data_IF_101855993635
#
_entry.id   IF_101855993635
#
_cell.length_a   1.000
_cell.length_b   1.000
_cell.length_c   1.000
_cell.angle_alpha   90.00
_cell.angle_beta   90.00
_cell.angle_gamma   90.00
#
_symmetry.space_group_name_H-M   'P 1'
#
loop_
_entity.id
_entity.type
_entity.pdbx_description
1 polymer ?
#
# COMPACT_ATOMS: atom_id res chain seq x y z
N UNK A 1 -46.94 5.50 -9.99
CA UNK A 1 -45.83 3.92 -9.41
C UNK A 1 -45.31 4.49 -8.07
N UNK A 2 -44.45 5.66 -7.83
CA UNK A 2 -44.28 5.89 -6.56
C UNK A 2 -44.84 5.69 -5.41
N UNK A 3 -46.02 6.39 -5.87
CA UNK A 3 -46.87 6.67 -4.88
C UNK A 3 -46.97 4.89 -3.41
N UNK A 4 -47.16 3.68 -4.52
CA UNK A 4 -47.47 2.43 -4.12
C UNK A 4 -46.35 1.70 -3.61
N UNK A 5 -45.10 2.16 -3.91
CA UNK A 5 -44.12 1.53 -3.43
C UNK A 5 -43.30 2.01 -2.48
N UNK A 6 -43.88 3.65 -1.94
CA UNK A 6 -43.62 4.25 -0.48
C UNK A 6 -44.64 3.23 0.41
N UNK A 7 -45.85 2.92 0.04
CA UNK A 7 -46.95 1.93 0.96
C UNK A 7 -46.25 0.89 1.42
N UNK A 8 -45.60 0.23 0.32
CA UNK A 8 -45.06 -0.96 0.37
C UNK A 8 -44.13 -1.22 1.68
N UNK A 9 -43.35 0.05 1.29
CA UNK A 9 -41.89 0.17 2.19
C UNK A 9 -42.73 0.55 3.73
N UNK A 10 -43.62 1.27 3.78
CA UNK A 10 -44.26 1.64 4.99
C UNK A 10 -44.67 0.62 5.64
N UNK A 11 -45.03 -0.37 5.07
CA UNK A 11 -46.24 -1.92 5.76
C UNK A 11 -45.14 -3.10 5.63
N UNK A 12 -43.80 -3.21 4.75
CA UNK A 12 -42.85 -4.01 5.28
C UNK A 12 -41.84 -3.22 6.26
N UNK A 13 -41.67 -2.42 6.57
CA UNK A 13 -40.46 -1.30 6.81
C UNK A 13 -39.49 -2.07 7.48
N UNK A 14 -39.41 -3.11 8.36
CA UNK A 14 -38.62 -3.57 9.38
C UNK A 14 -37.64 -4.65 7.83
N UNK A 15 -37.97 -4.90 7.15
CA UNK A 15 -37.43 -5.94 5.75
C UNK A 15 -36.78 -4.97 4.85
N UNK A 16 -37.17 -3.71 4.60
CA UNK A 16 -36.24 -2.70 3.86
C UNK A 16 -35.51 -2.29 4.57
N UNK A 17 -35.50 -2.02 6.09
CA UNK A 17 -34.33 -1.35 6.69
C UNK A 17 -33.26 -2.66 7.44
N UNK A 18 -33.40 -3.70 7.17
CA UNK A 18 -32.44 -4.83 7.52
C UNK A 18 -31.82 -5.30 5.99
N UNK A 19 -32.69 -4.76 4.71
CA UNK A 19 -31.82 -5.00 3.36
C UNK A 19 -31.17 -3.87 2.79
N UNK A 20 -31.53 -2.70 3.63
CA UNK A 20 -30.66 -1.42 3.04
C UNK A 20 -29.27 -1.30 4.38
N UNK A 21 -29.27 -1.95 5.47
CA UNK A 21 -28.44 -2.35 6.41
C UNK A 21 -27.25 -3.02 6.14
N UNK A 22 -27.66 -3.88 5.33
CA UNK A 22 -26.66 -5.23 4.65
C UNK A 22 -26.27 -4.53 3.65
N UNK A 23 -27.32 -3.97 2.69
CA UNK A 23 -26.35 -3.21 1.86
C UNK A 23 -25.51 -2.52 1.59
N UNK A 24 -25.66 -1.29 3.02
CA UNK A 24 -25.38 -0.53 3.42
C UNK A 24 -23.48 -0.96 4.55
N UNK A 25 -23.74 -2.04 4.67
CA UNK A 25 -22.57 -2.91 5.52
C UNK A 25 -21.37 -3.22 4.49
N UNK A 26 -22.34 -4.05 2.96
CA UNK A 26 -21.68 -4.62 2.33
C UNK A 26 -20.86 -3.89 1.19
N UNK A 27 -21.54 -2.31 0.92
CA UNK A 27 -20.90 -1.23 0.87
C UNK A 27 -19.55 -0.80 1.31
N UNK A 28 -19.96 -0.92 2.84
CA UNK A 28 -19.10 -0.33 3.72
C UNK A 28 -17.73 -0.88 3.74
N UNK A 29 -17.71 -2.71 3.32
CA UNK A 29 -16.44 -3.17 3.52
C UNK A 29 -15.81 -3.18 2.45
N UNK A 30 -16.42 -2.78 1.32
CA UNK A 30 -16.02 -2.93 -0.20
C UNK A 30 -14.92 -1.20 -0.03
N UNK A 31 -15.77 -0.29 0.28
CA UNK A 31 -15.22 0.90 0.41
C UNK A 31 -13.70 0.46 1.79
N UNK A 32 -13.96 0.32 2.96
CA UNK A 32 -13.42 0.42 3.68
C UNK A 32 -11.34 -0.71 2.88
N UNK A 33 -11.97 -2.03 2.49
CA UNK A 33 -10.93 -2.69 1.82
C UNK A 33 -9.88 -2.00 0.74
N UNK A 34 -10.98 -1.21 -0.25
CA UNK A 34 -10.32 0.03 -0.87
C UNK A 34 -9.34 0.88 0.07
N UNK A 35 -9.75 1.34 0.57
CA UNK A 35 -9.19 2.32 1.59
C UNK A 35 -7.59 1.70 2.59
N UNK A 36 -8.19 0.68 2.90
CA UNK A 36 -7.12 -0.31 3.51
C UNK A 36 -5.64 -0.44 2.30
N UNK A 37 -6.09 -0.86 1.36
CA UNK A 37 -5.15 -1.10 0.15
C UNK A 37 -4.58 -0.04 -0.01
N UNK A 38 -5.14 1.38 -0.26
CA UNK A 38 -4.09 2.47 -1.03
C UNK A 38 -3.44 3.08 0.09
N UNK A 39 -3.86 3.21 1.46
CA UNK A 39 -3.09 3.22 2.71
C UNK A 39 -2.15 2.51 2.94
N UNK A 40 -1.84 1.37 2.76
CA UNK A 40 -0.85 0.16 2.92
C UNK A 40 0.32 0.40 1.36
N UNK A 41 -0.03 0.68 0.03
CA UNK A 41 0.20 1.33 -0.84
C UNK A 41 1.07 2.53 -0.63
N UNK A 42 0.69 3.57 -0.14
CA UNK A 42 0.80 4.95 0.31
C UNK A 42 2.11 4.20 1.17
N UNK A 43 1.68 3.49 2.31
CA UNK A 43 2.83 3.71 3.60
C UNK A 43 4.01 2.79 3.04
N UNK A 44 3.83 1.83 2.18
CA UNK A 44 5.11 1.03 1.15
C UNK A 44 5.56 2.17 0.09
N UNK A 45 4.92 2.99 -0.91
CA UNK A 45 5.76 3.91 -1.18
C UNK A 45 6.53 5.40 0.11
N UNK A 46 6.09 5.76 1.12
CA UNK A 46 6.57 6.25 1.68
C UNK A 46 8.01 6.01 2.14
N UNK A 47 8.35 4.25 2.51
CA UNK A 47 9.42 3.89 3.00
C UNK A 47 10.62 3.73 1.78
N UNK A 48 10.24 3.74 0.56
CA UNK A 48 10.98 3.74 -0.98
C UNK A 48 11.87 5.28 -0.55
N UNK A 49 10.63 6.18 -0.95
CA UNK A 49 10.87 7.28 -0.57
C UNK A 49 11.85 8.09 0.28
N UNK A 50 11.88 7.56 1.78
CA UNK A 50 12.93 7.80 2.50
C UNK A 50 14.22 8.06 2.10
N UNK A 51 14.46 7.56 1.09
CA UNK A 51 16.02 7.09 0.89
C UNK A 51 16.05 8.16 -0.41
N UNK A 52 15.06 8.36 -1.08
CA UNK A 52 15.28 9.48 -2.16
C UNK A 52 16.01 9.25 -3.22
N UNK A 53 16.50 7.37 -3.25
CA UNK A 53 17.69 6.51 -4.51
C UNK A 53 16.72 6.38 -5.51
N UNK A 54 17.61 6.39 -6.46
CA UNK A 54 16.53 6.05 -7.81
C UNK A 54 16.89 4.64 -8.30
N UNK A 55 18.10 3.99 -7.55
CA UNK A 55 18.41 2.53 -7.47
C UNK A 55 19.31 2.04 -6.06
N UNK A 56 18.57 0.81 -5.91
CA UNK A 56 19.11 0.38 -4.50
C UNK A 56 20.26 -1.01 -4.71
N UNK A 57 21.21 -1.43 -4.43
CA UNK A 57 22.33 -2.35 -4.61
C UNK A 57 21.55 -2.91 -3.39
N UNK A 58 21.20 -4.11 -3.44
CA UNK A 58 21.03 -5.05 -2.43
C UNK A 58 21.86 -6.56 -2.68
N UNK A 59 21.92 -7.20 -1.75
CA UNK A 59 22.36 -8.71 -1.77
C UNK A 59 21.72 -10.16 -2.64
N UNK A 60 22.34 -10.52 -3.47
CA UNK A 60 21.93 -11.91 -4.19
C UNK A 60 20.90 -12.35 -3.63
N UNK A 61 19.89 -13.06 -3.50
CA UNK A 61 18.89 -13.43 -3.00
C UNK A 61 18.17 -13.30 -1.57
N UNK A 62 18.31 -11.84 -1.71
CA UNK A 62 17.67 -11.20 -0.36
C UNK A 62 16.00 -10.12 -0.80
N UNK A 63 14.99 -10.19 -0.29
CA UNK A 63 13.95 -9.44 -0.77
C UNK A 63 13.83 -7.93 -0.54
N UNK A 64 15.09 -7.02 -1.18
CA UNK A 64 15.07 -5.85 -1.20
C UNK A 64 15.31 -5.07 0.42
N UNK A 65 16.21 -4.11 0.52
CA UNK A 65 16.67 -3.14 1.76
C UNK A 65 15.33 -3.21 3.18
N UNK A 66 14.47 -3.05 2.72
CA UNK A 66 13.71 -3.31 3.82
C UNK A 66 12.65 -4.78 4.32
N UNK A 67 12.57 -5.60 3.82
CA UNK A 67 12.04 -7.28 3.95
C UNK A 67 12.74 -8.11 4.28
N UNK A 68 14.37 -7.80 4.62
CA UNK A 68 15.37 -8.86 4.77
C UNK A 68 16.41 -7.97 4.59
N UNK A 69 17.03 -8.14 5.92
CA UNK A 69 18.64 -7.66 6.13
C UNK A 69 19.81 -8.17 4.90
N UNK A 70 20.56 -6.84 3.99
CA UNK A 70 21.64 -7.47 3.33
C UNK A 70 22.87 -6.71 3.84
N UNK A 71 23.80 -7.49 3.78
CA UNK A 71 25.26 -7.17 4.01
C UNK A 71 26.30 -7.37 3.01
N UNK A 72 26.58 -5.97 2.75
CA UNK A 72 27.44 -5.78 1.33
C UNK A 72 28.21 -5.00 2.24
N UNK A 73 29.59 -5.38 1.53
CA UNK A 73 30.82 -4.89 1.68
C UNK A 73 31.23 -3.35 1.62
N UNK A 74 31.61 -2.76 2.61
CA UNK A 74 31.64 -0.72 2.51
C UNK A 74 32.19 -0.34 1.05
N UNK A 75 33.01 -1.45 0.27
CA UNK A 75 34.22 -1.02 -0.65
C UNK A 75 33.27 -1.21 -2.02
N UNK A 76 31.84 -1.93 -1.79
CA UNK A 76 31.15 -2.00 -3.15
C UNK A 76 30.52 -0.87 -4.18
N UNK A 77 30.34 0.39 -2.94
CA UNK A 77 29.76 1.64 -3.35
C UNK A 77 30.91 2.32 -4.14
N UNK A 78 32.24 2.39 -3.60
CA UNK A 78 33.24 3.08 -5.13
C UNK A 78 33.31 2.20 -5.80
N UNK A 79 33.24 0.67 -6.49
CA UNK A 79 32.78 0.11 -7.93
C UNK A 79 31.32 0.49 -8.33
N UNK A 80 29.76 1.07 -7.74
CA UNK A 80 29.32 1.52 -7.99
C UNK A 80 29.37 3.06 -8.75
N UNK A 81 29.62 4.00 -7.72
CA UNK A 81 30.48 4.85 -8.06
C UNK A 81 30.96 4.68 -9.36
N UNK A 82 31.65 4.36 -9.99
CA UNK A 82 32.52 4.33 -11.21
C UNK A 82 31.46 3.75 -12.77
N UNK A 83 30.81 3.27 -12.13
CA UNK A 83 30.05 2.77 -13.30
C UNK A 83 29.39 4.01 -13.96
N UNK A 84 29.51 4.26 -15.45
CA UNK A 84 28.83 5.20 -16.48
C UNK A 84 27.58 5.19 -15.91
N UNK A 85 27.14 6.88 -15.91
CA UNK A 85 25.80 6.90 -15.46
C UNK A 85 25.19 6.98 -14.14
N UNK A 86 25.88 6.79 -13.53
CA UNK A 86 25.59 7.18 -11.70
C UNK A 86 26.57 8.40 -11.66
N UNK A 87 25.39 8.91 -10.44
CA UNK A 87 25.95 10.43 -10.42
C UNK A 87 26.49 10.66 -8.79
N UNK A 88 25.97 9.77 -8.00
CA UNK A 88 26.05 9.29 -6.80
C UNK A 88 25.92 8.10 -6.60
N UNK A 89 26.47 7.63 -5.08
CA UNK A 89 26.12 6.67 -4.42
C UNK A 89 27.24 6.77 -3.52
N UNK A 90 25.73 6.16 -2.06
CA UNK A 90 26.09 6.12 -1.21
C UNK A 90 25.48 4.97 -0.35
N UNK A 91 26.33 4.30 0.44
CA UNK A 91 26.48 3.32 1.60
C UNK A 91 24.72 3.73 3.05
N UNK A 92 24.19 2.66 2.87
CA UNK A 92 23.10 3.33 4.02
C UNK A 92 22.54 1.50 4.82
N UNK A 93 22.52 1.60 6.15
CA UNK A 93 21.81 0.66 6.99
C UNK A 93 20.60 1.65 7.39
N UNK A 94 19.39 0.43 7.38
CA UNK A 94 18.11 0.65 8.22
C UNK A 94 18.42 -0.23 9.26
N UNK A 95 18.21 0.87 10.71
CA UNK A 95 18.07 0.02 11.53
C UNK A 95 16.72 0.02 11.95
N UNK A 96 16.35 -1.80 12.12
CA UNK A 96 14.74 -2.29 12.09
C UNK A 96 14.99 -2.16 14.03
#
# INVERSE_FOLDING_TARGET
>A
MISLAGRDILHGWAKYVFTGLGLGLLIGVTLSMAGIYRGMVDDAYALLDNSRADLWVVQKDTQGPYAESSSIKDDVVRSVRGMPGVAAAANVSYLT
#
